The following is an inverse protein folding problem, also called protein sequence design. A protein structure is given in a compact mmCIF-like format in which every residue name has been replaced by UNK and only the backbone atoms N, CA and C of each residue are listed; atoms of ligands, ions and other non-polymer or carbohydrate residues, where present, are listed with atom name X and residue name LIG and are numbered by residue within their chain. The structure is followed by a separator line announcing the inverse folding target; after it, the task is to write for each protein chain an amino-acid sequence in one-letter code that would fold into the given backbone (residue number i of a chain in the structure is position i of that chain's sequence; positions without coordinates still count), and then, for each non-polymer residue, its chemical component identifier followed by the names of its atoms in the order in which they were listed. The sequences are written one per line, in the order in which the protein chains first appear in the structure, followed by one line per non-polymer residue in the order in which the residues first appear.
data_IF_602217003404
#
_entry.id   IF_602217003404
#
_cell.length_a   1.000
_cell.length_b   1.000
_cell.length_c   1.000
_cell.angle_alpha   90.00
_cell.angle_beta   90.00
_cell.angle_gamma   90.00
#
_symmetry.space_group_name_H-M   'P 1'
#
loop_
_entity.id
_entity.type
_entity.pdbx_description
1 polymer ?
#
# COMPACT_ATOMS: atom_id res chain seq x y z
N UNK A 1 22.30 -9.17 22.62
CA UNK A 1 22.01 -7.44 22.01
C UNK A 1 20.41 -8.01 21.28
N UNK A 2 19.62 -6.69 22.24
CA UNK A 2 18.29 -7.36 20.93
C UNK A 2 18.34 -6.48 19.76
N UNK A 3 18.01 -7.50 18.91
CA UNK A 3 17.79 -6.29 17.71
C UNK A 3 16.73 -5.35 17.25
N UNK A 4 16.77 -4.53 17.15
CA UNK A 4 15.65 -3.44 16.65
C UNK A 4 14.97 -3.74 15.60
N UNK A 5 13.75 -3.75 15.79
CA UNK A 5 12.96 -3.98 14.86
C UNK A 5 12.92 -2.95 13.73
N UNK A 6 12.30 -3.02 12.50
CA UNK A 6 11.64 -1.95 11.50
C UNK A 6 10.84 -1.22 12.31
N UNK A 7 9.86 -1.48 13.02
CA UNK A 7 9.02 -0.46 13.59
C UNK A 7 9.48 0.24 14.89
N UNK A 8 10.41 -0.49 15.31
CA UNK A 8 11.54 0.25 16.59
C UNK A 8 12.08 1.98 15.89
N UNK A 9 12.89 1.43 15.20
CA UNK A 9 14.04 2.42 14.32
C UNK A 9 13.05 3.28 13.85
N UNK A 10 11.54 3.16 12.56
CA UNK A 10 11.00 3.57 11.68
C UNK A 10 9.97 4.80 12.14
N UNK A 11 9.03 3.90 13.14
CA UNK A 11 7.89 4.16 13.60
C UNK A 11 7.67 5.77 14.31
N UNK A 12 7.02 6.74 13.65
CA UNK A 12 6.46 8.33 13.64
C UNK A 12 6.18 8.24 15.29
N UNK A 13 7.17 8.62 16.26
CA UNK A 13 6.92 8.85 17.66
C UNK A 13 6.35 10.01 18.67
N UNK A 14 6.60 10.97 17.09
CA UNK A 14 6.24 12.42 17.97
C UNK A 14 7.54 13.52 18.06
N UNK A 15 7.47 14.64 18.39
CA UNK A 15 9.11 15.22 18.29
C UNK A 15 9.46 16.26 17.36
N UNK A 16 8.98 16.26 16.08
CA UNK A 16 9.30 17.11 15.54
C UNK A 16 8.18 18.12 15.05
N UNK A 17 8.63 19.17 14.58
CA UNK A 17 7.31 20.13 14.42
C UNK A 17 6.98 19.95 12.98
N UNK A 18 5.38 19.78 12.84
CA UNK A 18 4.65 19.69 11.57
C UNK A 18 4.04 20.53 11.06
N UNK A 19 4.24 20.56 9.50
CA UNK A 19 3.14 21.86 8.94
C UNK A 19 1.44 21.50 9.42
N UNK A 20 1.10 22.41 9.50
CA UNK A 20 -0.42 22.45 9.97
C UNK A 20 -1.25 21.29 9.36
N UNK A 21 -0.97 21.19 7.89
CA UNK A 21 -1.59 20.59 7.37
C UNK A 21 -1.40 18.46 7.70
N UNK A 22 -0.32 18.60 7.65
CA UNK A 22 0.28 17.45 8.47
C UNK A 22 -0.01 16.79 9.61
N UNK A 23 0.00 17.73 10.33
CA UNK A 23 -0.71 17.45 11.79
C UNK A 23 -1.93 16.95 12.01
N UNK A 24 -2.43 18.14 11.18
CA UNK A 24 -4.13 17.57 11.14
C UNK A 24 -4.68 16.36 11.12
N UNK A 25 -3.94 15.60 9.51
CA UNK A 25 -3.76 14.26 9.22
C UNK A 25 -3.47 13.08 10.59
N UNK A 26 -2.50 13.39 11.09
CA UNK A 26 -1.98 12.65 12.07
C UNK A 26 -3.16 12.50 13.45
N UNK A 27 -3.60 13.98 13.51
CA UNK A 27 -5.02 13.80 14.69
C UNK A 27 -5.67 12.96 14.41
N UNK A 28 -6.54 13.38 13.06
CA UNK A 28 -7.42 12.77 12.49
C UNK A 28 -7.09 11.30 12.62
N UNK A 29 -6.18 10.46 12.23
CA UNK A 29 -5.37 9.39 12.21
C UNK A 29 -6.08 8.77 13.72
N UNK A 30 -4.98 9.45 14.77
CA UNK A 30 -5.08 9.02 15.90
C UNK A 30 -6.40 8.63 16.51
N UNK A 31 -7.59 9.58 16.17
CA UNK A 31 -8.89 9.89 16.60
C UNK A 31 -9.76 8.61 16.05
N UNK A 32 -9.21 8.12 14.75
CA UNK A 32 -10.40 7.07 13.80
C UNK A 32 -9.74 5.49 13.79
N UNK A 33 -8.67 5.47 13.76
CA UNK A 33 -7.81 4.36 13.55
C UNK A 33 -7.19 3.94 15.00
N UNK A 34 -7.28 2.48 15.51
CA UNK A 34 -6.78 1.56 16.50
C UNK A 34 -5.08 2.26 16.35
N UNK A 35 -4.74 1.80 17.84
CA UNK A 35 -3.65 2.00 17.76
C UNK A 35 -2.21 1.22 17.30
N UNK A 36 -2.49 0.52 17.02
CA UNK A 36 -2.01 -0.35 16.15
C UNK A 36 -1.20 0.07 14.58
N UNK A 37 -2.04 1.05 14.28
CA UNK A 37 -1.54 1.49 12.79
C UNK A 37 -0.91 2.62 12.98
N UNK A 38 1.11 2.37 12.57
CA UNK A 38 1.95 2.76 12.33
C UNK A 38 2.15 3.96 11.30
N UNK A 39 2.19 5.21 11.78
CA UNK A 39 3.40 5.78 10.72
C UNK A 39 5.07 5.95 10.46
N UNK A 40 5.82 5.68 9.32
CA UNK A 40 7.32 6.33 8.90
C UNK A 40 7.28 7.46 9.13
N UNK A 41 8.86 7.13 9.49
CA UNK A 41 9.61 8.66 10.02
C UNK A 41 9.43 9.88 10.57
N UNK A 42 10.45 10.48 11.36
CA UNK A 42 9.64 11.23 11.96
C UNK A 42 9.07 12.40 11.58
N UNK A 43 8.75 13.00 10.53
CA UNK A 43 7.96 13.52 9.49
C UNK A 43 7.30 12.17 8.56
N UNK A 44 5.84 11.90 8.98
CA UNK A 44 5.16 10.99 8.49
C UNK A 44 4.89 11.53 6.82
N UNK A 45 5.27 10.85 5.68
CA UNK A 45 5.27 11.08 4.40
C UNK A 45 3.65 11.33 3.77
N UNK A 46 3.13 12.13 3.23
CA UNK A 46 2.36 11.83 2.93
C UNK A 46 2.26 11.84 1.21
N UNK A 47 2.21 10.41 0.64
CA UNK A 47 2.05 9.79 -0.85
C UNK A 47 1.04 9.87 -1.29
N UNK A 48 0.99 10.34 -2.88
CA UNK A 48 -0.24 11.44 -3.30
C UNK A 48 -0.45 10.34 -4.45
N UNK A 49 0.89 9.54 -5.37
CA UNK A 49 1.04 9.12 -6.37
C UNK A 49 2.17 8.00 -6.17
N UNK A 50 1.99 7.10 -7.31
CA UNK A 50 2.61 6.32 -7.13
C UNK A 50 2.86 5.43 -8.83
N UNK A 51 3.90 5.31 -9.22
CA UNK A 51 4.16 5.07 -10.56
C UNK A 51 5.19 3.79 -11.16
N UNK A 52 4.88 2.45 -11.29
CA UNK A 52 6.42 1.45 -11.52
C UNK A 52 7.20 1.22 -9.91
N UNK A 53 8.53 1.76 -9.97
CA UNK A 53 9.34 2.07 -8.86
C UNK A 53 9.35 2.99 -8.20
N UNK A 54 8.27 4.00 -8.23
CA UNK A 54 8.52 5.49 -7.61
C UNK A 54 7.20 5.70 -6.90
N UNK A 55 7.69 6.65 -6.04
CA UNK A 55 6.16 7.39 -5.21
C UNK A 55 6.69 8.60 -5.38
N UNK A 56 5.45 9.47 -4.64
CA UNK A 56 5.55 11.23 -4.99
C UNK A 56 4.74 11.30 -3.94
N UNK A 57 5.31 12.10 -3.28
CA UNK A 57 4.48 13.05 -2.11
C UNK A 57 3.45 14.06 -2.66
N UNK A 58 2.79 14.84 -1.55
CA UNK A 58 2.13 16.30 -1.74
C UNK A 58 2.67 17.47 -2.10
N UNK A 59 4.25 17.41 -1.73
CA UNK A 59 4.92 18.62 -2.42
C UNK A 59 5.83 18.48 -3.71
N UNK A 60 5.53 17.36 -4.52
CA UNK A 60 6.01 16.92 -5.80
C UNK A 60 7.41 16.07 -5.74
N UNK A 61 7.48 15.65 -4.61
CA UNK A 61 8.97 15.19 -4.39
C UNK A 61 9.12 13.52 -5.10
N UNK A 62 10.20 13.11 -5.56
CA UNK A 62 10.21 11.43 -6.43
C UNK A 62 11.12 10.51 -5.90
N UNK A 63 10.39 9.80 -5.27
CA UNK A 63 11.25 8.94 -4.41
C UNK A 63 10.94 7.55 -5.32
N UNK A 64 12.06 6.67 -5.30
CA UNK A 64 12.71 5.43 -5.33
C UNK A 64 11.99 4.71 -4.35
N UNK A 65 11.04 3.75 -4.80
CA UNK A 65 10.31 2.79 -3.37
C UNK A 65 11.33 1.29 -3.81
N UNK A 66 12.34 1.34 -2.63
CA UNK A 66 12.87 0.09 -2.52
C UNK A 66 12.61 -0.45 -1.11
N UNK A 67 11.42 -0.83 -0.83
CA UNK A 67 10.75 -0.77 0.10
C UNK A 67 9.78 -1.68 -0.09
N UNK A 68 8.49 -1.36 -0.42
CA UNK A 68 7.25 -1.74 -0.43
C UNK A 68 7.32 -3.21 -1.29
N UNK A 69 7.06 -4.27 -0.93
CA UNK A 69 6.67 -5.50 -1.43
C UNK A 69 5.52 -5.70 -2.33
N UNK A 70 4.31 -5.20 -1.78
CA UNK A 70 3.03 -5.39 -1.87
C UNK A 70 2.84 -5.13 -3.21
N UNK A 71 3.64 -4.00 -4.18
CA UNK A 71 3.17 -3.44 -5.09
C UNK A 71 4.31 -4.20 -6.02
N UNK A 72 4.68 -5.55 -5.97
CA UNK A 72 5.61 -6.22 -6.70
C UNK A 72 5.26 -6.18 -8.27
N UNK A 73 4.43 -5.78 -8.60
CA UNK A 73 4.76 -5.42 -10.39
C UNK A 73 4.81 -4.03 -10.41
N UNK A 74 5.20 -3.47 -9.62
CA UNK A 74 4.85 -2.02 -9.62
C UNK A 74 3.56 -1.15 -9.34
N UNK A 75 3.74 0.10 -8.76
CA UNK A 75 2.87 0.60 -8.41
C UNK A 75 1.89 1.70 -9.87
N UNK A 76 0.72 0.94 -9.62
CA UNK A 76 -0.62 1.39 -10.50
C UNK A 76 -0.27 1.17 -11.87
N UNK A 77 0.23 -0.71 -11.89
CA UNK A 77 0.53 -1.02 -13.21
C UNK A 77 -0.87 -0.99 -14.12
N UNK A 78 -0.38 -0.65 -15.19
CA UNK A 78 -2.14 -0.73 -15.75
C UNK A 78 -2.29 -1.93 -16.37
N UNK A 79 -1.92 -3.13 -16.55
CA UNK A 79 -2.82 -4.23 -16.75
C UNK A 79 -3.46 -4.90 -15.54
N UNK A 80 -2.95 -4.50 -14.23
CA UNK A 80 -3.63 -4.99 -12.83
C UNK A 80 -4.56 -4.27 -12.75
N UNK A 81 -4.61 -2.75 -13.09
CA UNK A 81 -5.90 -1.83 -12.82
C UNK A 81 -7.17 -2.13 -14.14
N UNK A 82 -6.79 -2.58 -14.79
CA UNK A 82 -7.41 -2.85 -16.80
C UNK A 82 -8.02 -4.11 -16.32
N UNK A 83 -7.45 -5.27 -15.47
CA UNK A 83 -8.40 -6.66 -15.08
C UNK A 83 -9.40 -6.55 -13.92
N UNK A 84 -8.28 -5.55 -13.03
CA UNK A 84 -9.63 -5.29 -11.95
C UNK A 84 -10.75 -4.57 -12.07
N UNK A 85 -10.88 -3.53 -12.95
CA UNK A 85 -11.72 -2.63 -13.43
C UNK A 85 -12.65 -3.08 -14.45
N UNK A 86 -12.30 -3.83 -14.85
CA UNK A 86 -13.20 -5.13 -16.25
C UNK A 86 -13.99 -5.88 -14.82
N UNK A 87 -13.20 -6.77 -14.17
CA UNK A 87 -14.12 -7.39 -13.09
C UNK A 87 -15.15 -6.67 -12.58
N UNK A 88 -14.63 -5.79 -12.41
CA UNK A 88 -15.16 -5.45 -10.52
C UNK A 88 -16.47 -4.18 -11.91
N UNK A 89 -16.59 -3.97 -12.61
CA UNK A 89 -17.71 -3.92 -13.06
C UNK A 89 -19.07 -4.53 -14.25
N UNK A 90 -18.61 -6.02 -14.03
CA UNK A 90 -19.15 -7.03 -14.23
C UNK A 90 -20.04 -7.47 -13.39
N UNK A 91 -18.68 -8.27 -12.02
CA UNK A 91 -19.40 -9.28 -10.99
C UNK A 91 -18.09 -8.92 -9.87
N UNK A 92 -18.81 -8.82 -8.45
CA UNK A 92 -17.86 -9.12 -7.64
C UNK A 92 -18.59 -10.08 -6.25
N UNK A 93 -18.71 -11.11 -6.35
CA UNK A 93 -19.35 -11.87 -5.26
C UNK A 93 -18.20 -13.38 -4.59
N UNK A 94 -19.00 -13.75 -3.74
CA UNK A 94 -18.08 -14.96 -3.11
C UNK A 94 -17.97 -16.51 -4.14
N UNK A 95 -17.02 -17.39 -3.86
CA UNK A 95 -16.88 -18.27 -4.45
C UNK A 95 -18.44 -19.66 -4.51
N UNK A 96 -19.31 -19.23 -3.66
CA UNK A 96 -20.31 -20.12 -3.75
C UNK A 96 -21.50 -20.17 -5.17
N UNK A 97 -20.97 -19.20 -6.04
CA UNK A 97 -21.52 -19.19 -7.33
C UNK A 97 -20.59 -19.59 -8.42
N UNK A 98 -20.96 -20.24 -9.33
CA UNK A 98 -19.53 -20.39 -10.65
C UNK A 98 -19.42 -19.20 -11.62
N UNK A 99 -17.76 -19.23 -11.48
CA UNK A 99 -16.66 -18.10 -12.01
C UNK A 99 -15.97 -18.66 -12.70
N UNK A 100 -15.76 -18.14 -13.85
CA UNK A 100 -14.60 -18.66 -14.91
C UNK A 100 -13.45 -18.63 -14.71
N UNK A 101 -13.20 -17.11 -13.80
CA UNK A 101 -11.72 -16.43 -13.45
C UNK A 101 -11.19 -17.20 -12.29
N UNK A 102 -11.11 -17.53 -11.56
CA UNK A 102 -11.19 -18.23 -10.36
C UNK A 102 -10.61 -19.76 -10.84
N UNK A 103 -10.73 -20.00 -11.90
CA UNK A 103 -10.71 -21.54 -12.00
C UNK A 103 -8.89 -21.15 -12.99
N UNK A 104 -9.75 -20.05 -13.83
CA UNK A 104 -8.67 -19.84 -15.20
C UNK A 104 -7.19 -19.73 -14.15
N UNK A 105 -7.02 -18.81 -12.88
CA UNK A 105 -6.11 -18.32 -12.21
C UNK A 105 -5.78 -19.20 -11.85
N UNK A 106 -6.42 -20.76 -11.30
CA UNK A 106 -6.19 -21.74 -10.45
C UNK A 106 -5.04 -22.22 -11.42
N UNK A 107 -5.54 -23.10 -12.42
CA UNK A 107 -4.79 -23.67 -13.37
C UNK A 107 -3.39 -23.11 -13.89
N UNK A 108 -3.66 -21.79 -14.04
CA UNK A 108 -2.44 -20.42 -14.12
C UNK A 108 -1.13 -20.83 -13.04
N UNK A 109 -1.72 -20.82 -12.01
CA UNK A 109 -0.58 -20.56 -10.70
C UNK A 109 -0.62 -22.17 -10.51
N UNK A 110 -0.94 -23.30 -10.69
CA UNK A 110 -0.39 -24.44 -10.38
C UNK A 110 0.69 -24.93 -11.43
N UNK A 111 0.14 -24.22 -12.43
CA UNK A 111 1.50 -24.60 -13.67
C UNK A 111 2.67 -24.17 -13.68
N UNK A 112 3.09 -22.91 -12.37
CA UNK A 112 4.30 -22.31 -12.44
C UNK A 112 4.75 -23.43 -11.05
N UNK A 113 3.77 -24.19 -10.15
CA UNK A 113 4.67 -24.87 -9.42
C UNK A 113 4.89 -26.27 -9.73
N UNK A 114 4.78 -26.84 -10.85
CA UNK A 114 5.04 -27.88 -11.48
C UNK A 114 6.21 -28.13 -11.98
#
# INVERSE_FOLDING_TARGET
MAFSTIMDSNSYTGGEELDPTTDAMVEKRRSTLGPSYRLFYNRPVHLVKGAGAHLYDADGNKYLDAYNNVASVGHCNPRVIEAVTRQMSELNTHTRYLHGGILDYSEQLLATLL
#
